data_IF_862142760968
#
_entry.id   IF_862142760968
#
_cell.length_a   1.000
_cell.length_b   1.000
_cell.length_c   1.000
_cell.angle_alpha   90.00
_cell.angle_beta   90.00
_cell.angle_gamma   90.00
#
_symmetry.space_group_name_H-M   'P 1'
#
loop_
_entity.id
_entity.type
_entity.pdbx_description
1 polymer ?
#
# COMPACT_ATOMS: atom_id res chain seq x y z
N UNK A 1 20.58 5.60 -5.52
CA UNK A 1 20.45 4.26 -5.92
C UNK A 1 19.14 4.18 -7.49
N UNK A 2 20.14 3.35 -8.46
CA UNK A 2 19.47 3.87 -9.92
C UNK A 2 18.67 2.21 -9.60
N UNK A 3 17.44 2.11 -9.79
CA UNK A 3 16.91 1.20 -9.95
C UNK A 3 17.18 0.62 -11.88
N UNK A 4 17.34 -0.22 -12.12
CA UNK A 4 16.77 -1.50 -13.17
C UNK A 4 15.24 -0.98 -13.57
N UNK A 5 15.14 -0.87 -14.71
CA UNK A 5 13.20 -1.10 -15.50
C UNK A 5 12.59 -2.33 -15.33
N UNK A 6 13.21 -3.38 -15.33
CA UNK A 6 12.86 -4.40 -14.51
C UNK A 6 12.22 -4.72 -13.57
N UNK A 7 13.01 -4.14 -12.72
CA UNK A 7 13.01 -4.09 -10.67
C UNK A 7 11.91 -3.18 -10.94
N UNK A 8 11.74 -2.03 -11.38
CA UNK A 8 10.94 -1.24 -10.89
C UNK A 8 9.28 -1.70 -11.64
N UNK A 9 9.61 -2.27 -12.21
CA UNK A 9 8.09 -3.01 -13.30
C UNK A 9 7.75 -4.37 -12.55
N UNK A 10 8.63 -5.01 -11.92
CA UNK A 10 8.00 -6.07 -10.78
C UNK A 10 7.66 -5.08 -9.72
N UNK A 11 8.22 -3.84 -8.96
CA UNK A 11 7.56 -3.70 -8.23
C UNK A 11 6.38 -2.85 -8.27
N UNK A 12 5.72 -2.11 -9.45
CA UNK A 12 4.57 -1.38 -9.89
C UNK A 12 3.96 -2.69 -9.66
N UNK A 13 3.99 -3.91 -10.36
CA UNK A 13 3.19 -4.69 -10.05
C UNK A 13 2.77 -5.64 -8.67
N UNK A 14 3.60 -5.46 -8.20
CA UNK A 14 3.59 -6.04 -6.00
C UNK A 14 2.66 -5.11 -5.95
N UNK A 15 2.64 -4.01 -5.75
CA UNK A 15 1.72 -2.71 -5.44
C UNK A 15 0.57 -3.24 -5.86
N UNK A 16 0.04 -3.65 -7.16
CA UNK A 16 -1.13 -4.56 -7.03
C UNK A 16 -1.61 -5.32 -7.04
N UNK A 17 -0.46 -6.60 -6.43
CA UNK A 17 -0.96 -7.82 -5.27
C UNK A 17 -0.94 -7.35 -4.18
N UNK A 18 0.02 -6.47 -3.87
CA UNK A 18 -0.35 -5.68 -1.86
C UNK A 18 -1.70 -5.22 -1.81
N UNK A 19 -2.05 -4.89 -3.29
CA UNK A 19 -3.58 -3.52 -2.82
C UNK A 19 -4.87 -5.02 -2.97
N UNK A 20 -4.78 -5.61 -3.73
CA UNK A 20 -5.65 -6.59 -3.57
C UNK A 20 -4.97 -7.80 -2.32
N UNK A 21 -3.87 -8.02 -2.21
CA UNK A 21 -4.18 -8.57 -0.39
C UNK A 21 -4.43 -7.60 0.66
N UNK A 22 -4.51 -6.62 0.62
CA UNK A 22 -4.72 -5.63 1.71
C UNK A 22 -6.36 -6.11 1.73
N UNK A 23 -6.73 -5.98 0.24
CA UNK A 23 -8.98 -6.10 1.05
C UNK A 23 -9.17 -7.54 1.61
N UNK A 24 -8.15 -8.63 1.72
CA UNK A 24 -8.30 -9.86 2.66
C UNK A 24 -7.57 -9.60 4.24
N UNK A 25 -6.94 -8.91 4.39
CA UNK A 25 -6.90 -7.96 5.87
C UNK A 25 -7.24 -8.28 7.03
N UNK A 26 -9.02 -7.30 6.59
CA UNK A 26 -10.24 -7.49 7.21
C UNK A 26 -10.28 -8.78 7.93
N UNK A 27 -10.52 -9.83 6.85
CA UNK A 27 -11.23 -11.33 7.38
C UNK A 27 -10.12 -12.18 7.85
N UNK A 28 -8.70 -11.87 7.63
CA UNK A 28 -8.00 -12.96 8.09
C UNK A 28 -7.24 -12.17 9.47
N UNK A 29 -6.66 -10.65 9.53
CA UNK A 29 -6.05 -9.97 9.99
C UNK A 29 -7.03 -9.81 11.77
N UNK A 30 -8.28 -9.59 10.86
CA UNK A 30 -9.54 -9.04 12.09
C UNK A 30 -9.78 -10.09 13.17
N UNK A 31 -9.68 -11.33 12.50
CA UNK A 31 -10.10 -12.69 13.19
C UNK A 31 -8.54 -12.93 14.10
N UNK A 32 -7.75 -12.77 13.62
CA UNK A 32 -6.03 -12.91 14.63
C UNK A 32 -6.19 -11.68 15.32
N UNK A 33 -6.40 -10.62 15.00
CA UNK A 33 -6.50 -9.81 16.46
C UNK A 33 -7.34 -9.82 17.28
N UNK A 34 -8.34 -10.08 17.12
CA UNK A 34 -9.77 -10.95 18.12
C UNK A 34 -9.43 -11.68 18.93
N UNK A 35 -8.69 -13.43 18.60
CA UNK A 35 -8.33 -13.95 18.76
C UNK A 35 -6.86 -13.72 19.69
N UNK A 36 -6.32 -12.94 19.73
CA UNK A 36 -5.08 -12.55 20.44
C UNK A 36 -5.65 -11.64 21.58
N UNK A 37 -6.77 -10.96 21.63
CA UNK A 37 -7.16 -9.83 22.22
C UNK A 37 -8.00 -10.18 23.57
N UNK A 38 -8.92 -11.44 22.88
CA UNK A 38 -9.99 -11.98 23.79
C UNK A 38 -9.21 -13.78 24.33
N UNK A 39 -8.00 -13.50 24.14
CA UNK A 39 -7.00 -14.98 24.81
C UNK A 39 -7.65 -15.17 25.72
N UNK A 40 -8.21 -16.02 26.62
CA UNK A 40 -8.96 -16.50 27.87
C UNK A 40 -9.46 -15.99 28.68
N UNK A 41 -10.62 -15.18 27.72
CA UNK A 41 -11.49 -14.39 28.69
C UNK A 41 -12.54 -15.30 28.25
N UNK A 42 -13.77 -14.92 29.47
CA UNK A 42 -14.90 -16.00 29.06
C UNK A 42 -15.91 -14.34 28.73
N UNK A 43 -17.07 -14.68 28.48
CA UNK A 43 -18.11 -14.11 27.92
C UNK A 43 -18.81 -13.64 29.50
N UNK A 44 -18.87 -12.14 29.96
CA UNK A 44 -19.54 -12.08 30.87
C UNK A 44 -20.89 -11.58 30.62
N UNK A 45 -21.47 -11.62 29.43
CA UNK A 45 -22.68 -10.66 29.23
C UNK A 45 -22.54 -9.26 28.96
N UNK A 46 -21.84 -8.58 29.24
CA UNK A 46 -21.51 -6.93 28.51
C UNK A 46 -20.61 -7.21 27.35
N UNK A 47 -21.69 -5.92 26.88
CA UNK A 47 -20.84 -5.86 25.22
C UNK A 47 -19.80 -5.29 24.82
N UNK A 48 -19.17 -5.31 25.94
CA UNK A 48 -17.57 -4.41 25.96
C UNK A 48 -16.47 -5.58 26.65
N UNK A 49 -16.20 -5.75 25.65
CA UNK A 49 -14.42 -5.95 26.03
C UNK A 49 -13.92 -6.69 24.89
N UNK A 50 -14.30 -7.50 24.07
CA UNK A 50 -14.32 -8.43 23.13
C UNK A 50 -14.59 -8.13 21.56
N UNK A 51 -15.77 -7.74 21.60
CA UNK A 51 -16.31 -7.06 20.23
C UNK A 51 -15.87 -6.07 19.80
N UNK A 52 -14.87 -6.67 18.90
CA UNK A 52 -14.26 -5.44 18.08
C UNK A 52 -15.11 -5.37 16.99
N UNK A 53 -15.65 -4.14 16.83
CA UNK A 53 -16.70 -3.29 16.22
C UNK A 53 -16.50 -3.86 14.39
N UNK A 54 -16.66 -4.91 14.42
CA UNK A 54 -16.79 -5.73 12.76
C UNK A 54 -18.38 -5.20 12.50
N UNK A 55 -18.13 -4.17 11.30
CA UNK A 55 -18.96 -4.32 10.56
C UNK A 55 -19.13 -5.34 9.59
N UNK A 56 -19.67 -6.38 9.51
CA UNK A 56 -18.97 -7.51 8.75
C UNK A 56 -19.85 -7.08 6.50
N UNK A 57 -20.75 -6.42 6.58
CA UNK A 57 -21.46 -5.73 5.43
C UNK A 57 -20.08 -5.03 4.78
N UNK A 58 -19.17 -4.01 5.59
CA UNK A 58 -18.22 -3.29 4.84
C UNK A 58 -16.79 -4.18 5.06
N UNK A 59 -16.34 -5.23 5.87
CA UNK A 59 -15.43 -6.25 5.27
C UNK A 59 -16.14 -7.01 3.97
N UNK A 60 -16.64 -7.83 4.22
CA UNK A 60 -17.35 -8.48 2.82
C UNK A 60 -17.30 -7.29 1.56
N UNK A 61 -17.71 -6.36 1.39
CA UNK A 61 -17.45 -5.60 0.42
C UNK A 61 -16.06 -4.71 0.22
N UNK A 62 -14.95 -5.02 1.10
CA UNK A 62 -14.07 -4.48 1.33
C UNK A 62 -13.27 -5.16 -0.48
N UNK A 63 -13.12 -6.70 -1.06
CA UNK A 63 -12.42 -7.24 -2.18
C UNK A 63 -13.36 -6.19 -3.37
N UNK A 64 -14.14 -6.22 -2.95
CA UNK A 64 -15.26 -5.76 -4.36
C UNK A 64 -14.93 -4.58 -4.54
N UNK A 65 -14.65 -3.30 -3.42
CA UNK A 65 -14.04 -1.72 -3.50
C UNK A 65 -12.65 -2.08 -3.98
N UNK A 66 -11.68 -2.90 -3.20
CA UNK A 66 -10.42 -2.72 -4.15
C UNK A 66 -10.41 -3.03 -5.26
N UNK A 67 -10.87 -4.42 -6.03
CA UNK A 67 -10.99 -4.50 -7.44
C UNK A 67 -11.75 -3.60 -8.31
N UNK A 68 -13.01 -2.93 -8.25
CA UNK A 68 -13.41 -1.43 -8.74
C UNK A 68 -12.24 -0.56 -8.46
N UNK A 69 -11.71 -0.26 -7.47
CA UNK A 69 -10.12 0.91 -7.28
C UNK A 69 -9.08 0.24 -7.87
N UNK A 70 -8.85 -1.22 -8.30
CA UNK A 70 -7.78 -1.77 -8.83
C UNK A 70 -7.20 -1.08 -9.85
N UNK A 71 -8.06 -0.16 -10.77
CA UNK A 71 -7.21 0.16 -12.41
C UNK A 71 -6.94 1.74 -11.94
N UNK A 72 -7.75 2.14 -11.27
CA UNK A 72 -6.91 3.51 -10.59
C UNK A 72 -5.45 3.51 -9.78
N UNK A 73 -5.49 2.63 -8.55
CA UNK A 73 -4.40 1.82 -7.74
C UNK A 73 -2.83 1.66 -9.02
N UNK A 74 -3.50 0.96 -10.23
CA UNK A 74 -2.41 0.51 -11.07
C UNK A 74 -2.05 1.37 -11.83
N UNK A 75 -3.10 2.59 -11.93
CA UNK A 75 -2.18 3.92 -12.84
C UNK A 75 -1.21 4.27 -11.39
N UNK A 76 -1.64 4.53 -10.46
CA UNK A 76 -0.60 4.94 -9.34
C UNK A 76 0.40 4.76 -9.30
N UNK A 77 0.30 3.21 -9.17
CA UNK A 77 1.45 2.23 -9.06
C UNK A 77 2.91 2.38 -10.01
N UNK A 78 2.21 2.41 -11.66
CA UNK A 78 2.83 2.17 -12.59
C UNK A 78 3.45 3.88 -12.95
N UNK A 79 2.65 5.00 -12.49
CA UNK A 79 3.16 5.98 -12.47
C UNK A 79 4.57 6.11 -11.43
N UNK A 80 4.30 6.03 -10.34
CA UNK A 80 4.94 5.87 -8.61
C UNK A 80 6.32 5.59 -9.41
N UNK A 81 6.48 4.06 -10.24
CA UNK A 81 7.48 3.31 -10.48
C UNK A 81 8.35 3.40 -11.55
N UNK A 82 7.17 3.73 -12.25
CA UNK A 82 8.04 3.88 -14.27
C UNK A 82 9.24 4.99 -14.34
N UNK A 83 10.32 4.49 -15.12
CA UNK A 83 10.94 5.58 -15.34
C UNK A 83 10.71 6.72 -16.32
N UNK A 84 11.83 7.89 -16.63
CA UNK A 84 11.09 8.76 -16.85
C UNK A 84 11.32 8.67 -18.54
N UNK A 85 9.93 8.96 -19.70
CA UNK A 85 9.66 8.95 -20.90
C UNK A 85 10.66 8.16 -21.94
N UNK A 86 11.87 9.27 -21.97
CA UNK A 86 13.21 8.45 -22.23
C UNK A 86 14.16 7.23 -22.39
N UNK A 87 13.66 6.93 -20.87
CA UNK A 87 14.53 5.72 -20.15
C UNK A 87 13.60 4.47 -20.24
N UNK A 88 12.29 4.38 -21.26
CA UNK A 88 11.48 3.47 -20.70
C UNK A 88 11.95 2.62 -22.46
N UNK A 89 12.53 1.40 -21.46
CA UNK A 89 12.65 0.53 -22.83
C UNK A 89 11.38 -0.79 -22.75
N UNK A 90 10.48 -0.82 -21.67
CA UNK A 90 9.68 -1.93 -21.80
C UNK A 90 8.18 -1.02 -21.90
N UNK A 91 6.99 -1.88 -22.11
CA UNK A 91 5.81 -1.45 -22.31
C UNK A 91 5.46 -1.01 -21.39
N UNK A 92 5.56 0.48 -20.83
CA UNK A 92 4.40 1.25 -19.75
C UNK A 92 3.56 1.99 -20.08
N UNK A 93 2.26 0.97 -20.19
CA UNK A 93 0.79 1.28 -20.63
C UNK A 93 -0.12 2.53 -19.95
N UNK A 94 0.26 2.02 -18.44
CA UNK A 94 -0.32 2.89 -17.72
C UNK A 94 0.35 4.00 -16.90
N UNK A 95 1.51 4.17 -17.05
CA UNK A 95 2.93 5.71 -16.98
C UNK A 95 1.97 6.41 -17.09
N UNK A 96 2.16 7.60 -17.11
CA UNK A 96 1.94 9.11 -17.42
C UNK A 96 2.78 9.17 -18.60
N UNK A 97 2.20 9.46 -19.48
CA UNK A 97 3.11 9.93 -20.59
C UNK A 97 4.19 10.86 -20.09
N UNK A 98 3.69 11.67 -20.00
CA UNK A 98 5.07 12.96 -19.34
C UNK A 98 5.81 12.57 -18.09
N UNK A 99 5.99 11.43 -17.99
CA UNK A 99 6.78 11.33 -16.88
C UNK A 99 5.86 11.87 -15.47
N UNK A 100 6.67 11.57 -14.48
CA UNK A 100 5.96 11.56 -13.03
C UNK A 100 6.94 13.13 -12.62
N UNK A 101 7.29 13.87 -13.03
CA UNK A 101 7.66 14.96 -12.49
C UNK A 101 7.25 16.03 -13.15
N UNK A 102 6.26 16.12 -13.80
CA UNK A 102 5.16 17.02 -14.49
C UNK A 102 3.84 16.98 -13.71
N UNK A 103 3.52 15.90 -13.06
CA UNK A 103 2.59 15.48 -11.85
C UNK A 103 3.39 15.58 -10.44
N UNK A 104 4.50 16.08 -10.01
CA UNK A 104 4.99 16.10 -8.83
C UNK A 104 4.44 18.05 -8.50
N UNK A 105 4.14 17.88 -6.74
CA UNK A 105 4.30 16.89 -5.91
C UNK A 105 3.13 15.28 -5.50
N UNK A 106 2.17 15.64 -6.74
CA UNK A 106 0.68 14.83 -6.21
C UNK A 106 0.63 13.39 -6.14
N UNK A 107 1.83 12.56 -7.11
CA UNK A 107 1.80 11.47 -6.94
C UNK A 107 2.79 11.04 -5.43
N UNK A 108 3.91 11.81 -5.06
CA UNK A 108 4.45 11.44 -4.47
C UNK A 108 3.71 12.09 -2.87
N UNK A 109 3.06 12.99 -2.57
CA UNK A 109 2.49 13.07 -1.41
C UNK A 109 1.29 11.81 -1.47
N UNK A 110 0.67 11.36 -2.66
CA UNK A 110 -0.70 10.05 -2.63
C UNK A 110 0.43 9.28 -1.76
N UNK A 111 1.64 8.71 -2.27
CA UNK A 111 2.94 7.62 -2.12
C UNK A 111 2.67 7.85 -0.75
N UNK A 112 3.15 9.18 0.04
CA UNK A 112 3.34 8.97 2.00
C UNK A 112 2.23 8.81 2.26
N UNK A 113 1.35 9.76 1.35
CA UNK A 113 -0.10 9.19 2.68
C UNK A 113 -0.45 7.97 2.71
N UNK A 114 -0.23 6.82 1.44
CA UNK A 114 -0.51 5.67 1.52
C UNK A 114 0.66 5.09 2.95
N UNK A 115 1.84 5.34 2.72
CA UNK A 115 2.31 4.87 3.69
C UNK A 115 2.26 5.17 4.51
N UNK A 116 1.85 6.02 4.88
CA UNK A 116 1.75 6.43 6.55
C UNK A 116 0.04 5.77 6.97
N UNK A 117 -0.86 5.49 6.13
CA UNK A 117 -1.73 4.70 6.21
C UNK A 117 -1.43 3.39 6.90
N UNK A 118 -0.98 2.57 5.96
CA UNK A 118 -0.17 1.45 6.13
C UNK A 118 0.78 0.89 7.44
N UNK A 119 1.40 2.07 7.84
CA UNK A 119 1.89 2.05 8.54
C UNK A 119 1.22 2.18 10.19
N UNK A 120 0.08 2.88 10.18
CA UNK A 120 -0.71 3.16 11.22
C UNK A 120 -1.14 1.78 11.08
N UNK A 121 -1.94 1.12 9.68
CA UNK A 121 -2.60 -0.19 10.31
C UNK A 121 -1.67 -1.31 10.75
N UNK A 122 -0.35 -1.27 10.48
CA UNK A 122 0.74 -2.16 11.02
C UNK A 122 0.65 -2.29 12.98
N UNK A 123 0.32 -0.77 12.94
CA UNK A 123 0.55 -0.17 14.97
C UNK A 123 -1.14 -0.86 15.58
N UNK A 124 -1.95 -1.12 14.49
CA UNK A 124 -3.47 -1.57 15.31
C UNK A 124 -3.47 -2.82 15.62
N UNK A 125 -2.34 -4.23 15.46
CA UNK A 125 -2.18 -5.25 15.91
C UNK A 125 -1.24 -5.30 17.15
N UNK A 126 -1.35 -6.21 17.88
CA UNK A 126 -1.16 -6.78 19.43
C UNK A 126 0.44 -7.64 18.56
N UNK A 127 1.30 -6.93 19.62
CA UNK A 127 2.76 -8.33 19.14
C UNK A 127 2.61 -9.41 19.93
N UNK A 128 2.22 -10.50 18.57
CA UNK A 128 2.02 -12.07 18.96
C UNK A 128 2.44 -12.49 17.82
N UNK A 129 2.83 -13.68 17.39
CA UNK A 129 2.90 -14.88 16.68
C UNK A 129 1.84 -14.67 15.70
N UNK A 130 0.40 -15.19 16.36
CA UNK A 130 -0.87 -14.92 15.12
C UNK A 130 -0.81 -13.83 14.64
N UNK A 131 -0.46 -12.81 15.06
CA UNK A 131 -0.72 -11.17 14.24
C UNK A 131 0.60 -10.88 13.64
N UNK A 132 1.99 -11.36 13.43
CA UNK A 132 3.10 -11.12 13.04
C UNK A 132 2.89 -10.94 11.41
N UNK A 133 2.34 -12.36 10.97
CA UNK A 133 2.49 -11.98 9.35
C UNK A 133 1.75 -10.66 8.76
N UNK A 134 0.41 -9.89 9.28
CA UNK A 134 -0.17 -9.16 8.88
C UNK A 134 0.18 -7.51 8.90
N UNK A 135 1.02 -7.50 10.58
CA UNK A 135 2.30 -7.09 10.45
C UNK A 135 3.22 -6.67 9.85
N UNK A 136 3.69 -7.49 9.36
CA UNK A 136 4.84 -7.66 8.10
C UNK A 136 4.37 -7.27 7.00
N UNK A 137 3.06 -8.05 6.48
CA UNK A 137 2.21 -7.28 5.68
C UNK A 137 2.19 -5.93 5.26
N UNK A 138 1.83 -5.51 6.26
CA UNK A 138 1.43 -3.81 6.36
C UNK A 138 2.18 -3.07 6.14
N UNK A 139 3.67 -3.28 7.13
CA UNK A 139 4.83 -2.51 7.10
C UNK A 139 5.63 -2.96 5.96
N UNK A 140 5.57 -4.29 4.82
CA UNK A 140 6.04 -4.26 3.60
C UNK A 140 5.08 -3.52 2.52
N UNK A 141 3.83 -3.06 2.54
CA UNK A 141 3.51 -1.95 2.08
C UNK A 141 3.38 -0.53 2.48
N UNK A 142 3.88 -0.43 3.40
CA UNK A 142 4.12 0.96 4.00
C UNK A 142 5.82 1.28 3.19
N UNK A 143 6.61 0.35 3.43
CA UNK A 143 8.02 0.52 2.60
C UNK A 143 8.12 0.38 1.40
N UNK A 144 7.29 -0.30 0.71
CA UNK A 144 6.73 0.05 -0.99
C UNK A 144 6.31 1.01 -1.48
N UNK A 145 4.98 1.76 -0.49
CA UNK A 145 4.94 3.38 -0.83
C UNK A 145 5.82 3.95 -0.40
N UNK A 146 6.59 4.37 0.55
CA UNK A 146 7.68 5.35 1.09
C UNK A 146 8.72 4.95 -0.04
N UNK A 147 9.37 3.86 -0.46
CA UNK A 147 10.16 3.76 -1.65
C UNK A 147 9.89 4.46 -2.87
N UNK A 148 9.00 4.26 -3.10
CA UNK A 148 8.19 4.94 -4.08
C UNK A 148 8.09 5.99 -3.97
N UNK A 149 7.68 7.04 -3.29
CA UNK A 149 7.60 8.31 -2.54
C UNK A 149 9.25 9.06 -2.61
N UNK A 150 10.08 8.28 -2.47
CA UNK A 150 11.37 8.72 -2.21
C UNK A 150 12.02 8.90 -3.70
N UNK A 151 11.47 7.82 -4.56
CA UNK A 151 11.83 8.28 -6.15
C UNK A 151 10.90 8.98 -6.72
N UNK A 152 10.14 9.17 -6.32
CA UNK A 152 8.91 9.84 -7.41
C UNK A 152 9.86 11.49 -6.77
N UNK A 153 9.84 11.59 -5.62
CA UNK A 153 10.75 12.89 -5.20
C UNK A 153 12.09 13.46 -6.15
N UNK A 154 13.10 12.44 -5.94
CA UNK A 154 14.33 12.55 -6.70
C UNK A 154 14.12 12.77 -8.06
N UNK A 155 13.16 12.02 -8.70
CA UNK A 155 12.65 12.09 -10.16
C UNK A 155 12.26 13.59 -10.18
N UNK A 156 11.30 14.56 -9.38
CA UNK A 156 10.85 15.72 -9.35
C UNK A 156 12.17 16.53 -8.99
N UNK A 157 13.08 16.29 -8.50
CA UNK A 157 14.33 16.95 -8.05
C UNK A 157 15.30 17.55 -9.05
N UNK A 158 15.25 16.30 -10.26
CA UNK A 158 16.26 16.19 -11.11
C UNK A 158 15.68 17.17 -12.70
N UNK A 159 14.19 17.75 -12.52
CA UNK A 159 14.06 18.17 -13.32
C UNK A 159 14.04 19.74 -13.16
N UNK A 160 13.97 19.88 -11.51
CA UNK A 160 14.11 21.41 -10.73
C UNK A 160 15.39 21.83 -11.25
N UNK A 161 16.74 20.91 -11.58
CA UNK A 161 18.25 21.95 -11.44
C UNK A 161 18.34 21.73 -13.14
N UNK A 162 18.56 22.91 -13.26
CA UNK A 162 18.65 23.42 -14.34
C UNK A 162 20.66 23.14 -14.94
N UNK A 163 20.44 21.72 -15.90
CA UNK A 163 21.67 21.53 -16.76
C UNK A 163 22.28 22.81 -16.94
N UNK A 164 23.56 23.23 -15.98
CA UNK A 164 24.42 23.68 -16.01
C UNK A 164 25.71 23.47 -16.96
#
# INVERSE_FOLDING_TARGET
>A
MILKEGVRKTLAFAGCGLWLASSFMPFFGGLAKHQVQCRGRSFTGDFDDCFNDYIPLLELSAPLFALAGLYIFMRLAFAIWSPEPGNRRMRWRLAPKDGIAVYHPGYAGLAVMGGLWAFWRATLYPLDGVTAPFIGFWLSFAVWFLTGACCAWRAGADETSPRT
#
